data_IF_690459617268
#
_entry.id   IF_690459617268
#
_cell.length_a   1.000
_cell.length_b   1.000
_cell.length_c   1.000
_cell.angle_alpha   90.00
_cell.angle_beta   90.00
_cell.angle_gamma   90.00
#
_symmetry.space_group_name_H-M   'P 1'
#
loop_
_entity.id
_entity.type
_entity.pdbx_description
1 polymer ?
#
# COMPACT_ATOMS: atom_id res chain seq x y z
N UNK A 1 12.97 18.13 37.37
CA UNK A 1 14.11 18.37 37.44
C UNK A 1 15.08 18.73 36.43
N UNK A 2 14.85 17.96 34.73
CA UNK A 2 15.56 17.93 34.07
C UNK A 2 15.77 19.05 33.17
N UNK A 3 14.56 19.98 32.83
CA UNK A 3 14.61 21.38 32.62
C UNK A 3 15.54 22.35 33.51
N UNK A 4 15.32 22.46 34.54
CA UNK A 4 16.25 22.87 35.69
C UNK A 4 18.05 22.31 35.78
N UNK A 5 17.93 21.19 35.42
CA UNK A 5 19.45 21.03 35.33
C UNK A 5 20.24 21.13 33.69
N UNK A 6 19.43 21.33 32.61
CA UNK A 6 19.52 21.52 31.78
C UNK A 6 20.01 23.19 31.48
N UNK A 7 18.76 23.72 32.06
CA UNK A 7 18.89 25.37 31.74
C UNK A 7 20.28 25.90 32.99
N UNK A 8 20.95 25.55 33.74
CA UNK A 8 21.94 25.18 34.67
C UNK A 8 23.13 25.34 33.32
N UNK A 9 23.29 23.87 33.17
CA UNK A 9 24.24 23.32 31.89
C UNK A 9 24.42 24.76 31.08
N UNK A 10 23.32 24.83 30.19
CA UNK A 10 23.92 26.11 29.02
C UNK A 10 24.45 27.39 29.72
N UNK A 11 23.49 27.50 30.74
CA UNK A 11 23.85 28.80 31.54
C UNK A 11 25.73 29.34 32.44
N UNK A 12 25.93 27.74 32.53
CA UNK A 12 27.21 27.82 32.72
C UNK A 12 28.37 27.61 31.60
N UNK A 13 27.38 27.80 30.53
CA UNK A 13 28.72 27.29 29.00
C UNK A 13 29.95 28.55 29.01
N UNK A 14 30.69 28.38 28.79
CA UNK A 14 32.08 29.43 28.58
C UNK A 14 31.62 30.29 27.70
N UNK A 15 30.78 30.04 26.57
CA UNK A 15 30.78 31.24 25.61
C UNK A 15 29.48 31.83 25.99
N UNK A 16 28.85 31.61 26.60
CA UNK A 16 27.17 32.23 27.23
C UNK A 16 27.99 33.27 28.55
N UNK A 17 28.75 32.58 29.51
CA UNK A 17 29.38 33.39 30.85
C UNK A 17 30.07 34.24 29.76
N UNK A 18 30.84 34.02 29.05
CA UNK A 18 31.91 34.78 28.63
C UNK A 18 31.40 35.94 27.74
N UNK A 19 30.10 36.00 26.97
CA UNK A 19 29.35 37.11 26.46
C UNK A 19 28.56 37.77 27.69
N UNK A 20 28.08 37.38 28.64
CA UNK A 20 26.80 38.25 29.24
C UNK A 20 27.80 38.83 30.58
N UNK A 21 29.38 38.31 30.76
CA UNK A 21 30.46 39.30 31.50
C UNK A 21 30.92 40.31 30.52
N UNK A 22 30.56 40.08 29.03
CA UNK A 22 31.21 41.22 28.12
C UNK A 22 30.52 41.93 28.48
N UNK A 23 29.22 41.73 28.37
CA UNK A 23 28.07 42.68 28.24
C UNK A 23 27.45 43.55 29.91
N UNK A 24 27.78 42.50 30.62
CA UNK A 24 27.73 43.39 31.88
C UNK A 24 28.94 44.35 32.57
N UNK A 25 30.23 44.27 32.36
CA UNK A 25 31.39 45.22 32.35
C UNK A 25 30.67 46.73 31.46
N UNK A 26 30.55 46.02 30.55
CA UNK A 26 30.55 47.34 29.17
C UNK A 26 28.81 48.27 29.51
N UNK A 27 27.57 47.57 30.12
CA UNK A 27 26.97 48.57 30.16
C UNK A 27 26.93 48.56 31.62
N UNK A 28 27.14 48.18 32.36
CA UNK A 28 27.34 48.58 33.80
C UNK A 28 28.28 49.59 34.33
N UNK A 29 29.31 49.08 33.41
CA UNK A 29 30.47 50.35 34.10
C UNK A 29 29.82 51.71 33.17
N UNK A 30 29.21 51.50 32.51
CA UNK A 30 28.38 53.22 31.35
C UNK A 30 27.54 53.14 32.46
N UNK A 31 26.01 52.60 32.91
CA UNK A 31 26.02 53.11 33.88
C UNK A 31 25.81 53.58 35.51
N UNK A 32 26.88 52.91 35.93
CA UNK A 32 27.37 53.64 37.06
C UNK A 32 28.53 54.57 36.60
N UNK A 33 28.83 54.79 35.88
CA UNK A 33 29.38 56.25 35.21
C UNK A 33 28.38 57.55 35.07
N UNK A 34 27.66 57.19 34.59
CA UNK A 34 26.14 57.83 34.48
C UNK A 34 25.70 58.04 36.02
N UNK A 35 25.17 57.14 36.80
CA UNK A 35 24.48 57.80 37.90
C UNK A 35 25.34 57.80 39.59
N UNK A 36 26.97 57.72 39.50
CA UNK A 36 27.43 57.37 40.04
C UNK A 36 29.08 58.28 40.41
N UNK A 37 29.18 58.99 38.95
CA UNK A 37 30.33 59.60 38.73
C UNK A 37 30.88 60.96 40.03
N UNK A 38 29.61 62.03 40.36
CA UNK A 38 29.76 62.67 41.34
C UNK A 38 30.56 61.98 42.52
N UNK A 39 29.39 60.71 43.63
CA UNK A 39 30.02 60.25 44.72
C UNK A 39 31.47 59.59 44.50
N UNK A 40 31.83 59.07 42.92
CA UNK A 40 32.86 58.31 42.81
C UNK A 40 34.35 59.67 42.60
N UNK A 41 34.28 60.75 42.41
CA UNK A 41 34.78 61.66 41.97
C UNK A 41 34.29 62.90 43.40
N UNK A 42 33.90 62.60 43.99
CA UNK A 42 33.97 63.48 45.67
C UNK A 42 34.56 62.35 46.63
N UNK A 43 34.85 61.31 46.32
CA UNK A 43 35.45 60.28 47.56
C UNK A 43 34.39 60.21 48.70
N UNK A 44 32.88 60.12 48.18
CA UNK A 44 31.84 60.02 48.92
C UNK A 44 31.23 58.47 48.92
N UNK A 45 32.19 57.35 48.82
CA UNK A 45 31.62 56.04 48.45
C UNK A 45 31.05 55.57 49.65
N UNK A 46 29.73 55.05 49.72
CA UNK A 46 29.40 54.34 50.80
C UNK A 46 28.60 52.96 50.44
N UNK A 47 28.43 52.42 51.51
CA UNK A 47 28.19 50.63 51.24
C UNK A 47 27.22 50.42 50.80
N UNK A 48 25.88 51.34 50.29
CA UNK A 48 24.72 51.41 49.97
C UNK A 48 25.64 51.76 48.63
N UNK A 49 26.26 52.79 48.11
CA UNK A 49 26.77 53.06 46.59
C UNK A 49 27.34 52.14 46.15
N UNK A 50 28.01 51.27 47.02
CA UNK A 50 28.93 50.35 46.46
C UNK A 50 28.00 48.74 46.24
N UNK A 51 27.09 48.41 46.96
CA UNK A 51 25.60 47.63 46.76
C UNK A 51 25.21 47.88 45.27
N UNK A 52 24.75 49.49 45.16
CA UNK A 52 23.78 49.91 43.92
C UNK A 52 24.76 49.67 42.52
N UNK A 53 26.31 49.50 42.71
CA UNK A 53 27.19 49.65 41.57
C UNK A 53 27.02 47.97 41.59
N UNK A 54 27.23 47.21 42.37
CA UNK A 54 27.43 45.78 41.85
C UNK A 54 26.21 45.14 41.78
N UNK A 55 25.02 45.81 42.25
CA UNK A 55 23.41 45.72 41.21
C UNK A 55 23.26 45.85 39.79
N UNK A 56 24.05 47.05 39.58
CA UNK A 56 23.81 47.94 38.25
C UNK A 56 25.02 46.56 37.11
N UNK A 57 25.85 45.95 37.65
CA UNK A 57 26.80 44.99 36.84
C UNK A 57 25.75 43.46 36.95
N UNK A 58 25.17 43.34 38.07
CA UNK A 58 24.69 42.00 37.61
C UNK A 58 23.80 42.03 37.13
N UNK A 59 22.36 43.20 36.97
CA UNK A 59 21.12 43.09 36.36
C UNK A 59 21.52 42.42 34.21
N UNK A 60 22.27 43.31 33.99
CA UNK A 60 22.80 42.87 32.57
C UNK A 60 23.15 41.80 32.64
N UNK A 61 24.08 41.42 33.28
CA UNK A 61 24.49 39.65 33.42
C UNK A 61 23.35 38.93 33.31
N UNK A 62 22.68 38.73 34.39
CA UNK A 62 21.69 37.70 34.38
C UNK A 62 20.66 38.25 33.52
N UNK A 63 20.36 39.38 32.65
CA UNK A 63 19.15 39.51 31.51
C UNK A 63 19.93 38.73 30.34
N UNK A 64 21.63 38.81 30.09
CA UNK A 64 21.95 38.27 28.83
C UNK A 64 22.60 36.67 28.91
N UNK A 65 22.38 36.52 30.38
CA UNK A 65 22.39 34.88 30.27
C UNK A 65 21.20 34.19 30.11
N UNK A 66 19.82 34.55 30.93
CA UNK A 66 18.86 34.50 30.03
C UNK A 66 18.13 34.29 29.27
N UNK A 67 18.47 35.34 28.36
CA UNK A 67 18.55 35.75 27.11
C UNK A 67 18.99 34.92 25.83
N UNK A 68 20.21 34.09 26.19
CA UNK A 68 21.34 33.89 25.63
C UNK A 68 20.66 31.94 25.75
N UNK A 69 20.16 31.90 27.08
CA UNK A 69 19.97 30.71 27.29
C UNK A 69 18.90 29.88 26.72
N UNK A 70 17.26 30.98 26.82
CA UNK A 70 16.32 31.16 26.12
C UNK A 70 16.38 30.91 24.43
N UNK A 71 17.61 31.71 23.95
CA UNK A 71 17.52 31.59 22.08
C UNK A 71 17.90 30.39 21.90
N UNK A 72 19.44 29.86 22.77
CA UNK A 72 19.54 28.36 22.46
C UNK A 72 18.64 26.87 22.70
N UNK A 73 17.61 27.22 24.09
CA UNK A 73 16.80 25.96 24.12
C UNK A 73 15.17 26.17 22.80
N UNK A 74 15.52 27.34 22.18
CA UNK A 74 14.46 27.76 21.18
C UNK A 74 14.79 26.95 19.95
N UNK A 75 16.52 27.11 19.80
CA UNK A 75 16.71 26.53 18.62
C UNK A 75 16.96 24.85 18.99
N UNK A 76 17.16 24.28 19.43
CA UNK A 76 17.19 23.16 20.00
C UNK A 76 15.82 22.28 19.68
N UNK A 77 14.93 22.91 20.36
CA UNK A 77 13.46 22.56 20.45
C UNK A 77 12.99 22.74 18.86
N UNK A 78 12.82 23.40 18.26
CA UNK A 78 12.62 23.57 16.92
C UNK A 78 13.34 22.86 16.21
N UNK A 79 14.83 21.99 15.68
CA UNK A 79 15.34 21.25 15.35
C UNK A 79 14.71 20.07 15.76
N UNK A 80 14.27 20.02 16.92
CA UNK A 80 13.86 18.34 17.39
C UNK A 80 12.60 17.91 16.50
N UNK A 81 11.72 19.19 16.94
CA UNK A 81 10.63 19.14 15.89
C UNK A 81 10.71 19.08 14.51
N UNK A 82 11.60 19.48 14.00
CA UNK A 82 11.65 19.82 12.44
C UNK A 82 12.20 18.32 12.11
N UNK A 83 13.60 17.03 12.52
CA UNK A 83 13.84 16.24 12.61
C UNK A 83 12.47 15.68 13.10
N UNK A 84 11.75 15.15 14.43
CA UNK A 84 10.26 14.28 13.78
C UNK A 84 9.61 14.71 13.10
N UNK A 85 8.85 15.64 12.74
CA UNK A 85 8.26 15.96 11.31
C UNK A 85 8.83 14.90 9.66
N UNK A 86 10.08 15.08 10.09
CA UNK A 86 10.86 14.67 8.79
C UNK A 86 10.92 12.90 9.05
N UNK A 87 10.95 12.45 10.04
CA UNK A 87 10.83 11.32 9.96
C UNK A 87 9.86 10.77 10.74
N UNK A 88 8.62 11.48 10.20
CA UNK A 88 7.12 11.16 10.74
C UNK A 88 6.45 11.01 8.73
N UNK A 89 7.50 11.96 7.85
CA UNK A 89 7.30 12.14 6.74
C UNK A 89 7.91 10.98 6.22
N UNK A 90 8.92 10.81 6.14
CA UNK A 90 9.91 9.56 5.70
C UNK A 90 8.77 8.36 6.31
N UNK A 91 8.56 7.83 7.22
CA UNK A 91 7.38 6.73 7.86
C UNK A 91 5.72 7.08 7.29
N UNK A 92 5.61 8.19 7.03
CA UNK A 92 4.13 7.89 6.47
C UNK A 92 4.59 7.86 4.70
N UNK A 93 5.36 7.87 4.20
CA UNK A 93 6.04 7.46 2.45
C UNK A 93 6.11 5.62 2.89
N UNK A 94 6.27 5.64 4.21
CA UNK A 94 6.81 4.04 3.89
C UNK A 94 5.36 3.23 4.44
N UNK A 95 4.31 3.85 5.08
CA UNK A 95 3.37 3.10 5.44
C UNK A 95 2.27 3.23 4.18
N UNK A 96 2.15 4.31 3.21
CA UNK A 96 1.49 4.21 2.10
C UNK A 96 1.31 2.67 1.06
N UNK A 97 2.27 2.37 0.89
CA UNK A 97 1.91 0.99 0.31
C UNK A 97 1.38 -0.47 1.49
N UNK A 98 1.37 -0.35 2.27
CA UNK A 98 0.70 -1.31 3.61
C UNK A 98 -0.72 -0.97 3.22
N UNK A 99 -1.62 0.28 3.12
CA UNK A 99 -2.88 0.23 3.47
C UNK A 99 -3.02 0.37 1.92
N UNK A 100 -2.09 -0.52 0.60
CA UNK A 100 -2.89 -0.01 -0.65
C UNK A 100 -3.49 -1.97 -0.84
N UNK A 101 -4.50 -1.61 -1.17
CA UNK A 101 -5.44 -2.74 -1.71
C UNK A 101 -4.68 -3.60 -2.76
N UNK A 102 -3.88 -2.97 -3.55
CA UNK A 102 -3.16 -3.54 -4.51
C UNK A 102 -1.99 -4.33 -4.13
N UNK A 103 -1.19 -5.38 -4.45
CA UNK A 103 -0.10 -5.81 -4.36
C UNK A 103 1.02 -4.92 -4.95
N UNK A 104 1.60 -4.57 -3.89
CA UNK A 104 3.17 -3.76 -3.96
C UNK A 104 4.15 -3.91 -3.38
N UNK A 105 5.49 -4.82 -4.51
CA UNK A 105 6.50 -4.88 -4.06
C UNK A 105 7.91 -4.22 -4.37
N UNK A 106 8.93 -4.40 -3.75
CA UNK A 106 9.98 -3.30 -4.15
C UNK A 106 11.36 -4.85 -4.49
N UNK A 107 12.29 -4.52 -5.43
CA UNK A 107 12.93 -5.50 -5.19
C UNK A 107 14.32 -4.60 -5.94
N UNK A 108 15.74 -5.22 -5.19
CA UNK A 108 17.08 -4.31 -5.75
C UNK A 108 17.33 -5.22 -6.94
N UNK A 109 17.78 -4.29 -7.50
CA UNK A 109 18.97 -4.21 -8.68
C UNK A 109 19.47 -5.92 -9.47
N UNK A 110 20.05 -6.61 -7.89
CA UNK A 110 20.26 -8.03 -7.46
C UNK A 110 19.47 -8.63 -7.53
N UNK A 111 18.13 -8.31 -7.34
CA UNK A 111 17.23 -9.56 -7.63
C UNK A 111 16.83 -10.36 -6.06
N UNK A 112 16.85 -9.43 -5.36
CA UNK A 112 16.66 -9.60 -3.75
C UNK A 112 15.50 -8.68 -3.15
N UNK A 113 14.49 -9.15 -3.09
CA UNK A 113 12.92 -8.72 -2.66
C UNK A 113 13.46 -7.94 -1.12
N UNK A 114 13.20 -6.86 -1.73
CA UNK A 114 13.34 -5.55 -0.28
C UNK A 114 12.04 -5.09 0.57
N UNK A 115 10.90 -5.39 -0.17
CA UNK A 115 9.92 -5.23 0.30
C UNK A 115 8.68 -5.77 -0.57
N UNK A 116 7.41 -6.04 0.06
CA UNK A 116 6.66 -6.57 0.19
C UNK A 116 4.93 -6.07 1.05
N UNK A 117 3.78 -5.51 0.25
CA UNK A 117 3.10 -5.09 1.29
C UNK A 117 1.85 -6.92 1.40
N UNK A 118 1.33 -6.41 2.22
CA UNK A 118 -0.12 -7.50 3.26
C UNK A 118 -0.51 -7.68 1.69
N UNK A 119 -0.93 -7.20 0.75
CA UNK A 119 -1.53 -7.58 -0.61
C UNK A 119 -1.25 -8.40 -1.27
N UNK A 120 0.72 -8.17 -1.07
CA UNK A 120 1.44 -8.66 -2.04
C UNK A 120 1.66 -10.62 -2.01
N UNK A 121 0.89 -10.95 -0.71
CA UNK A 121 1.60 -12.11 -0.29
C UNK A 121 0.49 -13.42 -0.78
N UNK A 122 -0.06 -13.37 -1.70
CA UNK A 122 -0.22 -14.40 -3.32
C UNK A 122 0.33 -14.33 -4.00
N UNK A 123 0.95 -13.08 -4.56
CA UNK A 123 2.03 -13.14 -5.27
C UNK A 123 3.58 -13.90 -5.06
N UNK A 124 4.16 -13.17 -3.49
CA UNK A 124 4.97 -13.84 -3.06
C UNK A 124 5.05 -15.65 -2.83
N UNK A 125 4.07 -15.88 -1.99
CA UNK A 125 3.63 -17.48 -2.07
C UNK A 125 3.75 -18.04 -3.37
N UNK A 126 3.35 -17.33 -4.44
CA UNK A 126 2.99 -18.03 -5.93
C UNK A 126 4.45 -18.02 -6.14
N UNK A 127 5.67 -17.25 -6.09
CA UNK A 127 6.86 -16.85 -6.29
C UNK A 127 7.52 -17.82 -5.49
N UNK A 128 7.30 -18.47 -4.16
CA UNK A 128 8.35 -18.94 -3.45
C UNK A 128 9.63 -18.10 -2.60
N UNK A 129 8.88 -16.70 -2.64
CA UNK A 129 10.18 -15.58 -1.84
C UNK A 129 9.61 -15.36 -1.12
N UNK A 130 10.42 -14.74 0.07
CA UNK A 130 10.49 -13.94 1.30
C UNK A 130 11.12 -12.57 1.09
N UNK A 131 10.57 -11.61 2.06
CA UNK A 131 11.21 -10.71 1.80
C UNK A 131 12.59 -10.65 2.48
N UNK A 132 13.93 -10.26 1.68
CA UNK A 132 14.83 -10.78 2.13
C UNK A 132 16.04 -11.57 1.49
N UNK A 133 14.92 -11.99 0.60
CA UNK A 133 15.28 -13.31 -0.18
C UNK A 133 15.80 -13.10 -1.89
N UNK A 134 16.24 -14.28 -2.61
CA UNK A 134 16.25 -13.63 -3.85
C UNK A 134 15.08 -13.74 -4.57
N UNK A 135 14.29 -13.53 -5.50
CA UNK A 135 13.32 -13.59 -6.44
C UNK A 135 14.39 -14.52 -7.45
N UNK A 136 13.41 -15.94 -7.61
CA UNK A 136 14.03 -16.89 -8.98
C UNK A 136 14.34 -16.60 -9.83
N UNK A 137 15.28 -17.04 -10.23
CA UNK A 137 16.36 -16.62 -11.63
C UNK A 137 15.43 -16.20 -12.81
N UNK A 138 14.12 -17.19 -12.74
CA UNK A 138 13.66 -17.29 -14.29
C UNK A 138 12.75 -15.84 -14.17
N UNK A 139 12.01 -16.09 -13.06
CA UNK A 139 11.24 -14.89 -12.98
C UNK A 139 11.76 -13.24 -12.96
N UNK A 140 12.82 -13.52 -12.22
CA UNK A 140 13.84 -12.67 -12.48
C UNK A 140 14.36 -11.44 -13.63
N UNK A 141 14.80 -12.67 -14.27
CA UNK A 141 14.87 -12.58 -15.79
C UNK A 141 13.85 -11.91 -17.12
N UNK A 142 12.30 -12.44 -16.57
CA UNK A 142 11.38 -11.99 -17.26
C UNK A 142 10.79 -10.62 -16.85
N UNK A 143 11.27 -10.26 -15.24
CA UNK A 143 10.53 -8.96 -14.41
C UNK A 143 11.50 -8.17 -15.44
N UNK A 144 13.09 -8.22 -15.83
CA UNK A 144 14.00 -7.34 -16.20
C UNK A 144 13.58 -7.12 -17.73
N UNK A 145 13.69 -8.08 -18.16
CA UNK A 145 12.85 -7.90 -19.76
C UNK A 145 11.82 -7.12 -19.94
N UNK A 146 10.32 -6.92 -19.00
CA UNK A 146 9.77 -6.59 -18.85
C UNK A 146 9.38 -4.84 -18.64
N UNK A 147 10.44 -4.59 -17.87
CA UNK A 147 11.16 -3.56 -17.16
C UNK A 147 11.77 -2.55 -18.53
N UNK A 148 12.60 -3.42 -19.12
CA UNK A 148 12.91 -2.68 -20.37
C UNK A 148 12.51 -2.17 -21.61
N UNK A 149 11.07 -3.07 -21.50
CA UNK A 149 9.94 -2.71 -22.66
C UNK A 149 9.79 -1.61 -22.83
N UNK A 150 9.72 -0.65 -23.78
CA UNK A 150 8.79 0.37 -24.24
C UNK A 150 7.66 0.44 -24.79
N UNK A 151 6.78 0.86 -24.25
CA UNK A 151 6.33 0.51 -22.68
C UNK A 151 6.66 -0.33 -22.25
N UNK A 152 6.74 -0.50 -20.24
CA UNK A 152 7.02 -1.65 -20.02
C UNK A 152 6.07 -2.58 -19.88
N UNK A 153 6.31 -3.65 -19.87
CA UNK A 153 5.06 -4.44 -19.60
C UNK A 153 5.05 -5.78 -18.86
N UNK A 154 3.51 -5.84 -17.90
CA UNK A 154 3.16 -6.59 -17.49
C UNK A 154 3.89 -7.88 -17.63
N UNK A 155 4.39 -9.25 -16.50
CA UNK A 155 4.16 -9.90 -16.56
C UNK A 155 3.23 -10.58 -15.55
N UNK A 156 2.81 -12.09 -15.79
CA UNK A 156 2.03 -13.11 -14.96
C UNK A 156 2.27 -13.70 -13.99
N UNK A 157 1.42 -13.58 -13.10
CA UNK A 157 1.63 -14.40 -11.58
C UNK A 157 0.62 -15.19 -11.35
N UNK A 158 0.29 -16.72 -11.52
CA UNK A 158 -0.87 -17.41 -10.96
C UNK A 158 -0.22 -17.71 -9.43
N UNK A 159 -1.30 -17.74 -8.81
CA UNK A 159 -1.15 -17.96 -7.29
C UNK A 159 -3.02 -18.65 -7.22
N UNK A 160 -2.84 -20.18 -6.86
CA UNK A 160 -4.32 -20.80 -7.32
C UNK A 160 -5.10 -20.22 -8.16
N UNK A 161 -6.33 -20.01 -8.31
CA UNK A 161 -6.90 -19.58 -8.70
C UNK A 161 -7.20 -18.14 -9.53
N UNK A 162 -6.13 -17.05 -8.63
CA UNK A 162 -6.15 -15.78 -8.78
C UNK A 162 -5.10 -15.80 -9.66
N UNK A 163 -4.64 -14.83 -10.86
CA UNK A 163 -4.18 -14.41 -11.98
C UNK A 163 -3.92 -12.84 -12.01
N UNK A 164 -2.50 -12.77 -11.11
CA UNK A 164 -1.97 -11.05 -11.08
C UNK A 164 -1.02 -10.60 -12.37
N UNK A 165 -1.34 -9.44 -12.60
CA UNK A 165 -0.60 -9.01 -13.91
C UNK A 165 0.74 -8.17 -13.02
N UNK A 166 1.71 -8.41 -12.72
CA UNK A 166 2.76 -7.84 -12.00
C UNK A 166 3.42 -6.80 -13.34
N UNK A 167 3.35 -5.87 -12.90
CA UNK A 167 4.43 -4.27 -14.03
C UNK A 167 5.47 -3.91 -12.95
N UNK A 168 6.44 -4.49 -13.63
CA UNK A 168 7.95 -3.75 -13.14
C UNK A 168 8.19 -2.50 -14.03
N UNK A 169 8.49 -1.60 -12.55
CA UNK A 169 8.91 0.08 -13.01
C UNK A 169 10.01 0.27 -12.44
N UNK A 170 10.99 0.25 -13.42
CA UNK A 170 12.67 1.01 -12.62
C UNK A 170 12.20 3.09 -12.19
N UNK A 171 12.92 2.83 -11.46
CA UNK A 171 13.06 4.33 -10.75
C UNK A 171 14.44 4.84 -11.21
N UNK A 172 14.38 5.91 -12.58
CA UNK A 172 15.27 6.87 -12.52
C UNK A 172 16.39 7.26 -11.31
N UNK A 173 17.55 6.45 -11.32
CA UNK A 173 18.98 7.13 -10.30
C UNK A 173 18.86 5.94 -8.68
N UNK A 174 17.83 5.66 -8.80
CA UNK A 174 17.50 3.93 -7.95
C UNK A 174 17.81 2.60 -8.24
N UNK A 175 18.78 1.58 -8.10
CA UNK A 175 19.15 0.68 -7.58
C UNK A 175 18.06 -0.66 -7.31
N UNK A 176 16.84 -0.08 -7.75
CA UNK A 176 16.18 -0.73 -6.84
C UNK A 176 14.53 -0.44 -8.70
N UNK A 177 13.62 -1.96 -8.32
CA UNK A 177 12.20 -1.97 -9.38
C UNK A 177 11.45 -1.72 -8.43
N UNK A 178 10.50 -1.06 -8.73
CA UNK A 178 9.13 -1.04 -8.19
C UNK A 178 8.28 -2.26 -8.94
N UNK A 179 7.44 -3.25 -8.36
CA UNK A 179 6.28 -4.25 -8.92
C UNK A 179 5.06 -4.00 -8.60
N UNK A 180 4.15 -3.50 -9.20
CA UNK A 180 2.86 -2.93 -8.98
C UNK A 180 2.29 -3.92 -9.63
N UNK A 181 1.32 -5.15 -8.59
CA UNK A 181 0.72 -6.08 -8.98
C UNK A 181 -0.81 -5.84 -9.03
N UNK A 182 -1.58 -6.48 -9.83
CA UNK A 182 -2.89 -6.14 -10.61
C UNK A 182 -3.87 -7.49 -10.33
N UNK A 183 -4.82 -7.96 -9.67
CA UNK A 183 -5.39 -8.75 -9.74
C UNK A 183 -6.27 -8.50 -11.30
N UNK A 184 -6.29 -9.41 -11.88
CA UNK A 184 -6.74 -9.47 -13.25
C UNK A 184 -7.42 -11.17 -13.30
N UNK A 185 -8.00 -11.65 -12.28
CA UNK A 185 -8.44 -12.64 -12.35
C UNK A 185 -9.86 -12.19 -13.11
N UNK A 186 -10.65 -11.91 -12.33
CA UNK A 186 -11.90 -11.31 -13.17
C UNK A 186 -11.81 -10.54 -14.75
N UNK A 187 -11.39 -10.00 -15.07
CA UNK A 187 -10.59 -9.73 -16.39
C UNK A 187 -10.47 -11.06 -17.39
N UNK A 188 -9.84 -12.01 -17.14
CA UNK A 188 -9.35 -13.13 -17.72
C UNK A 188 -10.65 -14.17 -17.37
N UNK A 189 -11.10 -13.89 -16.50
CA UNK A 189 -12.67 -14.85 -16.45
C UNK A 189 -13.60 -14.79 -17.82
N UNK A 190 -13.50 -12.90 -17.61
CA UNK A 190 -14.54 -12.18 -18.86
C UNK A 190 -14.21 -12.26 -20.04
N UNK A 191 -12.43 -12.30 -20.34
CA UNK A 191 -12.18 -12.80 -21.92
C UNK A 191 -11.80 -13.56 -22.39
N UNK A 192 -12.96 -15.12 -22.19
CA UNK A 192 -12.83 -15.92 -22.67
C UNK A 192 -14.31 -15.60 -23.35
N UNK A 193 -14.27 -14.59 -24.03
CA UNK A 193 -15.33 -14.45 -25.69
C UNK A 193 -16.93 -15.70 -25.34
N UNK A 194 -17.62 -15.83 -24.55
CA UNK A 194 -18.66 -16.65 -24.65
C UNK A 194 -19.68 -16.57 -25.92
N UNK A 195 -19.32 -14.70 -26.54
CA UNK A 195 -20.45 -14.66 -27.86
C UNK A 195 -19.72 -15.54 -29.22
N UNK A 196 -18.36 -15.84 -29.22
CA UNK A 196 -17.42 -16.71 -30.17
C UNK A 196 -17.49 -17.79 -29.93
N UNK A 197 -17.69 -18.50 -28.97
CA UNK A 197 -17.96 -19.97 -28.04
C UNK A 197 -18.69 -20.91 -29.67
N UNK A 198 -18.24 -21.90 -30.09
CA UNK A 198 -19.24 -22.29 -31.08
C UNK A 198 -20.61 -23.14 -30.08
N UNK A 199 -19.98 -23.15 -28.79
CA UNK A 199 -20.76 -24.51 -27.90
C UNK A 199 -21.59 -23.41 -26.86
N UNK A 200 -22.59 -24.06 -26.71
CA UNK A 200 -23.52 -23.19 -25.72
C UNK A 200 -22.65 -22.57 -24.21
N UNK A 201 -22.84 -21.77 -24.01
CA UNK A 201 -22.24 -21.06 -22.96
C UNK A 201 -23.25 -20.13 -21.88
N UNK A 202 -23.84 -20.51 -20.98
CA UNK A 202 -24.69 -19.71 -20.34
C UNK A 202 -24.11 -19.52 -18.81
N UNK A 203 -24.56 -18.15 -18.30
CA UNK A 203 -24.36 -18.12 -16.74
C UNK A 203 -25.89 -17.95 -15.80
N UNK A 204 -25.60 -18.05 -14.64
CA UNK A 204 -27.22 -18.34 -13.82
C UNK A 204 -26.30 -17.87 -12.44
N UNK A 205 -27.29 -17.16 -11.76
CA UNK A 205 -26.97 -16.60 -10.28
C UNK A 205 -27.11 -17.84 -9.59
N UNK A 206 -26.77 -17.42 -8.30
CA UNK A 206 -27.02 -18.54 -7.25
C UNK A 206 -28.38 -19.23 -6.78
N UNK A 207 -28.65 -17.94 -7.21
CA UNK A 207 -31.26 -18.11 -6.87
C UNK A 207 -31.26 -19.03 -8.50
N UNK A 208 -30.82 -19.53 -9.30
CA UNK A 208 -31.23 -19.97 -10.65
C UNK A 208 -31.52 -19.10 -11.74
N UNK A 209 -31.35 -17.69 -11.43
CA UNK A 209 -32.14 -16.90 -12.62
C UNK A 209 -30.89 -16.76 -13.91
N UNK A 210 -31.34 -16.71 -15.23
CA UNK A 210 -30.79 -17.11 -16.21
C UNK A 210 -29.90 -15.42 -16.49
N UNK A 211 -28.15 -15.21 -15.89
CA UNK A 211 -27.80 -13.92 -16.10
C UNK A 211 -27.22 -13.59 -17.65
N UNK A 212 -26.86 -14.78 -18.19
CA UNK A 212 -26.53 -14.42 -19.50
C UNK A 212 -26.68 -15.66 -20.60
N UNK A 213 -26.90 -15.46 -22.04
CA UNK A 213 -26.80 -16.97 -22.71
C UNK A 213 -26.25 -16.66 -24.14
N UNK A 214 -24.80 -17.47 -24.65
CA UNK A 214 -24.44 -16.69 -25.94
C UNK A 214 -25.69 -17.27 -27.02
N UNK A 215 -25.20 -17.13 -28.18
CA UNK A 215 -25.97 -16.79 -29.47
C UNK A 215 -25.96 -18.52 -29.86
N UNK A 216 -24.82 -19.09 -29.49
CA UNK A 216 -24.80 -20.93 -29.27
C UNK A 216 -25.55 -21.71 -28.87
N UNK A 217 -26.00 -21.07 -27.76
CA UNK A 217 -27.32 -21.62 -26.61
C UNK A 217 -28.61 -21.15 -27.27
N UNK A 218 -28.61 -20.76 -28.51
CA UNK A 218 -29.93 -20.31 -28.65
C UNK A 218 -31.43 -21.70 -28.98
N UNK A 219 -30.50 -23.10 -29.35
CA UNK A 219 -31.36 -24.18 -30.00
C UNK A 219 -31.68 -24.96 -28.56
N UNK A 220 -30.77 -24.74 -27.32
CA UNK A 220 -30.72 -25.09 -25.91
C UNK A 220 -32.18 -24.59 -25.48
N UNK A 221 -31.60 -22.86 -25.37
CA UNK A 221 -32.56 -21.82 -24.63
C UNK A 221 -34.13 -22.35 -25.59
N UNK A 222 -34.69 -22.16 -26.55
CA UNK A 222 -35.83 -22.36 -27.00
C UNK A 222 -36.40 -23.81 -26.73
N UNK A 223 -35.60 -24.80 -26.64
CA UNK A 223 -35.99 -26.19 -26.49
C UNK A 223 -36.82 -26.20 -24.75
N UNK A 224 -35.75 -25.91 -24.05
CA UNK A 224 -36.04 -25.70 -22.84
C UNK A 224 -36.73 -23.84 -22.13
N UNK A 225 -37.12 -23.63 -23.16
CA UNK A 225 -37.63 -22.48 -22.79
C UNK A 225 -37.32 -21.12 -22.08
N UNK A 226 -35.74 -21.17 -21.84
CA UNK A 226 -35.06 -20.07 -21.33
C UNK A 226 -35.14 -18.66 -21.52
N UNK A 227 -34.96 -17.73 -20.73
CA UNK A 227 -35.07 -16.76 -21.11
C UNK A 227 -34.04 -16.37 -20.27
N UNK A 228 -33.27 -14.79 -20.60
CA UNK A 228 -32.26 -14.18 -19.95
C UNK A 228 -33.47 -13.32 -18.72
N UNK A 229 -32.52 -13.12 -18.14
CA UNK A 229 -33.47 -12.26 -16.83
C UNK A 229 -34.45 -13.36 -15.85
N UNK A 230 -34.94 -14.51 -16.54
CA UNK A 230 -35.87 -15.10 -15.49
C UNK A 230 -35.25 -16.89 -14.88
N UNK A 231 -35.69 -16.88 -14.26
CA UNK A 231 -35.68 -18.12 -13.25
C UNK A 231 -35.48 -19.61 -14.30
N UNK A 232 -34.29 -20.84 -14.31
CA UNK A 232 -34.20 -21.54 -14.79
C UNK A 232 -35.10 -22.34 -14.35
N UNK A 233 -35.42 -23.23 -15.30
CA UNK A 233 -36.52 -24.38 -14.44
C UNK A 233 -35.97 -25.14 -13.66
N UNK A 234 -36.52 -25.31 -12.00
CA UNK A 234 -36.44 -26.08 -11.15
C UNK A 234 -35.43 -28.24 -11.14
N UNK A 235 -35.98 -28.08 -12.48
CA UNK A 235 -35.46 -29.27 -12.34
C UNK A 235 -34.19 -29.08 -13.31
N UNK A 236 -33.65 -28.10 -13.97
CA UNK A 236 -32.23 -27.72 -14.08
C UNK A 236 -31.45 -27.30 -13.29
N UNK A 237 -32.33 -26.09 -12.25
CA UNK A 237 -31.33 -24.98 -11.39
C UNK A 237 -30.89 -25.91 -10.21
N UNK A 238 -31.40 -26.62 -10.16
CA UNK A 238 -31.04 -27.75 -8.40
C UNK A 238 -30.04 -28.38 -9.21
N UNK A 239 -29.85 -29.01 -9.95
CA UNK A 239 -28.93 -30.26 -10.38
C UNK A 239 -27.62 -29.58 -10.42
N UNK A 240 -27.37 -28.30 -11.46
CA UNK A 240 -26.63 -27.15 -12.16
C UNK A 240 -26.19 -27.00 -10.44
N UNK A 241 -26.39 -26.42 -9.38
CA UNK A 241 -26.02 -25.85 -9.01
C UNK A 241 -25.55 -26.72 -7.79
N UNK A 242 -25.92 -27.97 -7.62
CA UNK A 242 -25.41 -28.67 -6.64
C UNK A 242 -24.46 -29.76 -7.28
N UNK A 243 -24.26 -29.83 -8.45
CA UNK A 243 -22.95 -30.39 -9.10
C UNK A 243 -21.69 -29.16 -9.52
N UNK A 244 -22.43 -27.54 -9.60
CA UNK A 244 -21.48 -26.53 -9.00
C UNK A 244 -20.38 -26.50 -7.93
N UNK A 245 -21.47 -26.97 -6.97
CA UNK A 245 -20.60 -26.85 -5.54
C UNK A 245 -19.15 -28.45 -5.08
N UNK A 246 -19.33 -29.00 -6.21
CA UNK A 246 -18.51 -29.98 -6.01
C UNK A 246 -16.97 -29.99 -6.63
N UNK A 247 -16.02 -30.41 -6.03
CA UNK A 247 -15.00 -30.15 -6.73
C UNK A 247 -14.63 -30.88 -7.95
N UNK A 248 -14.97 -31.57 -8.29
CA UNK A 248 -15.43 -32.22 -9.65
C UNK A 248 -16.98 -32.61 -10.07
N UNK A 249 -17.08 -30.94 -11.24
CA UNK A 249 -18.71 -31.16 -11.35
C UNK A 249 -19.00 -32.03 -12.50
N UNK A 250 -20.36 -33.11 -11.89
CA UNK A 250 -20.69 -33.67 -12.92
C UNK A 250 -21.32 -32.91 -14.18
N UNK A 251 -21.68 -33.62 -15.45
CA UNK A 251 -22.62 -33.16 -16.24
C UNK A 251 -24.01 -33.37 -16.41
N UNK A 252 -24.83 -32.72 -16.16
CA UNK A 252 -26.23 -32.88 -16.55
C UNK A 252 -26.31 -32.74 -17.84
N UNK A 253 -27.25 -33.83 -18.39
CA UNK A 253 -27.87 -34.53 -19.45
C UNK A 253 -29.13 -33.92 -20.07
N UNK A 254 -29.34 -32.67 -20.74
CA UNK A 254 -30.45 -32.57 -21.04
C UNK A 254 -31.33 -32.31 -22.69
N UNK A 255 -32.52 -33.10 -22.60
CA UNK A 255 -32.90 -32.82 -24.38
C UNK A 255 -33.52 -32.30 -24.46
N UNK A 256 -33.52 -31.41 -25.96
CA UNK A 256 -34.31 -30.29 -26.45
C UNK A 256 -34.46 -30.20 -27.95
N UNK A 257 -35.49 -29.91 -28.25
CA UNK A 257 -35.63 -29.88 -29.96
C UNK A 257 -35.08 -31.10 -30.81
N UNK A 258 -35.15 -31.90 -30.34
CA UNK A 258 -34.12 -33.42 -31.13
C UNK A 258 -32.76 -33.36 -31.22
N UNK A 259 -32.09 -32.58 -30.28
CA UNK A 259 -30.45 -32.62 -29.56
C UNK A 259 -30.42 -33.12 -27.73
N UNK A 260 -29.27 -33.88 -27.50
CA UNK A 260 -28.80 -33.93 -26.36
C UNK A 260 -27.67 -33.06 -26.29
N UNK A 261 -28.03 -31.94 -24.80
CA UNK A 261 -26.68 -31.59 -24.30
C UNK A 261 -26.22 -31.89 -23.01
N UNK A 262 -24.78 -32.18 -23.07
CA UNK A 262 -23.86 -32.53 -21.63
C UNK A 262 -23.85 -30.88 -21.14
N UNK A 263 -24.42 -30.47 -19.96
CA UNK A 263 -24.22 -29.16 -19.24
C UNK A 263 -23.26 -29.52 -17.94
N UNK A 264 -22.00 -28.72 -18.21
CA UNK A 264 -21.19 -28.91 -17.34
C UNK A 264 -21.43 -27.27 -16.31
N UNK A 265 -21.60 -27.46 -15.04
CA UNK A 265 -21.75 -26.32 -14.62
C UNK A 265 -20.20 -25.65 -13.91
N UNK A 266 -19.50 -24.41 -13.66
CA UNK A 266 -18.38 -24.07 -13.04
C UNK A 266 -19.11 -23.03 -11.91
N UNK A 267 -19.14 -23.50 -11.14
CA UNK A 267 -18.97 -22.23 -9.74
C UNK A 267 -18.27 -21.56 -9.64
N UNK A 268 -18.03 -20.32 -9.76
CA UNK A 268 -17.30 -19.07 -9.44
C UNK A 268 -17.66 -18.24 -8.51
N UNK A 269 -17.81 -18.90 -6.70
CA UNK A 269 -18.65 -18.09 -5.71
C UNK A 269 -18.36 -16.48 -5.66
N UNK A 270 -16.58 -16.43 -5.70
CA UNK A 270 -16.70 -14.83 -5.65
C UNK A 270 -17.25 -13.69 -6.44
N UNK A 271 -17.69 -14.10 -7.70
CA UNK A 271 -18.64 -13.42 -8.60
C UNK A 271 -19.89 -13.48 -8.42
N UNK A 272 -20.75 -14.25 -8.10
CA UNK A 272 -21.87 -14.70 -7.37
C UNK A 272 -22.68 -15.07 -8.52
N UNK A 273 -22.39 -16.15 -9.45
CA UNK A 273 -22.72 -16.64 -11.15
C UNK A 273 -21.78 -17.70 -10.92
N UNK A 274 -22.77 -18.78 -11.56
CA UNK A 274 -22.04 -19.92 -12.06
C UNK A 274 -22.23 -19.67 -13.53
N UNK A 275 -21.33 -20.54 -14.07
CA UNK A 275 -21.09 -20.51 -15.45
C UNK A 275 -21.29 -22.00 -16.01
N UNK A 276 -22.24 -22.31 -16.98
CA UNK A 276 -22.81 -23.29 -17.84
C UNK A 276 -22.68 -23.62 -18.94
N UNK A 277 -21.48 -24.26 -19.13
CA UNK A 277 -20.94 -24.98 -20.33
C UNK A 277 -21.30 -26.23 -21.12
N UNK A 278 -22.26 -25.89 -22.35
CA UNK A 278 -22.93 -26.82 -22.62
C UNK A 278 -22.07 -27.69 -24.11
N UNK A 279 -22.33 -28.87 -24.11
CA UNK A 279 -21.64 -29.58 -25.22
C UNK A 279 -22.85 -30.33 -25.74
N UNK A 280 -22.95 -30.31 -27.70
CA UNK A 280 -23.71 -31.32 -28.01
C UNK A 280 -23.12 -32.72 -28.15
N UNK A 281 -23.84 -33.62 -27.30
CA UNK A 281 -23.77 -35.09 -27.59
C UNK A 281 -24.48 -35.32 -28.02
N UNK A 282 -25.33 -35.30 -29.08
CA UNK A 282 -26.61 -35.75 -29.78
C UNK A 282 -25.80 -37.18 -30.30
N UNK A 283 -24.80 -37.02 -31.33
CA UNK A 283 -24.11 -37.80 -32.22
C UNK A 283 -23.65 -38.79 -31.76
N UNK A 284 -22.86 -38.74 -30.65
CA UNK A 284 -22.48 -39.77 -29.39
C UNK A 284 -23.85 -40.34 -28.67
N UNK A 285 -24.71 -40.20 -28.48
CA UNK A 285 -25.91 -40.74 -27.82
C UNK A 285 -26.54 -41.57 -28.70
N UNK A 286 -26.47 -40.83 -30.07
CA UNK A 286 -27.34 -42.21 -31.03
C UNK A 286 -26.29 -43.17 -31.49
N UNK A 287 -25.04 -43.06 -31.27
CA UNK A 287 -23.96 -44.20 -31.66
C UNK A 287 -24.06 -45.05 -30.49
N UNK A 288 -24.50 -44.74 -29.01
CA UNK A 288 -24.42 -45.74 -27.95
C UNK A 288 -25.66 -46.28 -28.20
N UNK A 289 -26.86 -45.86 -28.43
CA UNK A 289 -28.47 -46.75 -28.98
C UNK A 289 -28.15 -47.84 -29.98
N UNK A 290 -27.59 -47.36 -31.12
CA UNK A 290 -27.23 -48.11 -31.94
C UNK A 290 -26.18 -49.49 -31.68
N UNK A 291 -25.40 -49.27 -30.73
CA UNK A 291 -24.93 -50.60 -30.39
C UNK A 291 -25.18 -51.19 -28.64
N UNK A 292 -26.27 -50.97 -29.10
CA UNK A 292 -27.03 -51.80 -27.38
C UNK A 292 -28.76 -53.00 -28.16
#
# INVERSE_FOLDING_TARGET
MDRIRTWIRVASDRSVLGRALATAVVVGSILTLINHADDLVGGQVTTATLLQIGLTLLVPYLVSTASSVAAIQRHRAGGLQDHALLEAEIEAIHKFPDENPNPVLRMGRDGRLLYANPSAAPITSALGVAVGEDVPAHVLAELRSAAEASPARSIEVRSGWRTFAVLPVAVAGFDFLNLYGTDITANKVVERFPDRNPNPVMRMSPEGMLLYANAASAPLAGALQLSTGQPLPLDLADPLRRSGEQEEPEAIEVQGGGRTYALKPVDIPEFGFINVYGTDITAAREVEKAHR
#
